data_IF_279314623080
#
_entry.id   IF_279314623080
#
_cell.length_a   1.000
_cell.length_b   1.000
_cell.length_c   1.000
_cell.angle_alpha   90.00
_cell.angle_beta   90.00
_cell.angle_gamma   90.00
#
_symmetry.space_group_name_H-M   'P 1'
#
loop_
_entity.id
_entity.type
_entity.pdbx_description
1 polymer ?
#
# COMPACT_ATOMS: atom_id res chain seq x y z
N UNK A 1 4.36 9.48 -1.34
CA UNK A 1 3.10 9.39 -1.31
C UNK A 1 2.54 10.76 -2.07
N UNK A 2 1.50 10.24 -2.19
CA UNK A 2 0.64 11.52 -3.35
C UNK A 2 0.00 12.49 -2.48
N UNK A 3 -0.49 12.02 -1.01
CA UNK A 3 -1.32 12.49 0.07
C UNK A 3 -0.08 13.42 0.58
N UNK A 4 1.18 13.64 0.97
CA UNK A 4 2.53 14.12 1.37
C UNK A 4 3.22 14.47 0.30
N UNK A 5 3.06 14.37 -1.09
CA UNK A 5 4.04 15.53 -2.28
C UNK A 5 5.45 13.88 -1.92
N UNK A 6 5.15 13.11 -1.70
CA UNK A 6 6.39 12.38 -1.72
C UNK A 6 7.80 13.03 -0.32
N UNK A 7 7.01 13.62 0.83
CA UNK A 7 7.49 14.42 1.88
C UNK A 7 7.59 12.61 3.15
N UNK A 8 6.42 11.82 2.87
CA UNK A 8 6.27 10.58 3.32
C UNK A 8 6.59 9.64 2.29
N UNK A 9 7.22 8.58 2.61
CA UNK A 9 7.30 7.60 1.50
C UNK A 9 6.49 6.66 1.87
N UNK A 10 6.07 5.49 1.17
CA UNK A 10 5.25 4.02 1.07
C UNK A 10 6.91 3.04 1.55
N UNK A 11 6.80 2.31 2.96
CA UNK A 11 7.95 1.60 3.48
C UNK A 11 8.04 0.31 2.53
N UNK A 12 9.11 0.27 1.93
CA UNK A 12 9.36 -1.48 1.05
C UNK A 12 9.65 -1.89 2.32
N UNK A 13 8.74 -3.73 2.08
CA UNK A 13 8.80 -4.51 3.32
C UNK A 13 8.73 -5.81 2.55
N UNK A 14 9.07 -6.86 2.79
CA UNK A 14 9.29 -8.34 2.73
C UNK A 14 8.93 -9.03 4.04
N UNK A 15 8.64 -10.27 3.47
CA UNK A 15 8.46 -11.37 4.50
C UNK A 15 9.51 -12.26 4.07
N UNK A 16 10.72 -12.94 4.89
CA UNK A 16 11.10 -14.25 4.25
C UNK A 16 10.43 -15.37 4.95
N UNK A 17 11.02 -16.55 4.36
CA UNK A 17 11.17 -17.69 5.03
C UNK A 17 12.61 -17.79 6.16
N UNK A 18 12.16 -18.85 7.19
CA UNK A 18 13.34 -18.97 7.71
C UNK A 18 14.73 -19.68 7.30
N UNK A 19 15.80 -19.47 7.73
CA UNK A 19 17.23 -20.20 7.50
C UNK A 19 16.98 -21.19 7.86
N UNK A 20 17.71 -22.48 8.06
CA UNK A 20 17.57 -23.82 8.65
C UNK A 20 18.26 -23.65 9.93
N UNK A 21 18.57 -22.99 10.31
CA UNK A 21 18.87 -22.81 11.98
C UNK A 21 18.26 -21.90 13.13
N UNK A 22 17.23 -21.34 12.41
CA UNK A 22 15.72 -20.47 12.47
C UNK A 22 14.64 -20.94 13.08
N UNK A 23 13.68 -20.60 14.26
CA UNK A 23 12.63 -21.21 14.41
C UNK A 23 12.10 -21.54 13.22
N UNK A 24 11.51 -22.74 12.60
CA UNK A 24 10.62 -23.21 11.95
C UNK A 24 9.30 -23.22 11.87
N UNK A 25 8.83 -22.93 13.17
CA UNK A 25 7.51 -22.86 13.15
C UNK A 25 6.60 -21.47 12.27
N UNK A 26 5.39 -22.24 12.63
CA UNK A 26 4.18 -21.36 11.43
C UNK A 26 4.64 -20.04 12.13
N UNK A 27 4.39 -18.83 11.17
CA UNK A 27 4.40 -17.30 11.70
C UNK A 27 2.93 -17.11 11.24
N UNK A 28 2.35 -16.35 12.49
CA UNK A 28 1.02 -15.74 12.34
C UNK A 28 1.40 -14.66 12.19
N UNK A 29 0.68 -13.66 10.91
CA UNK A 29 0.46 -12.02 11.67
C UNK A 29 -0.20 -11.94 10.27
N UNK A 30 -1.10 -10.50 11.35
CA UNK A 30 -1.98 -9.81 10.85
C UNK A 30 -1.68 -8.33 10.11
N UNK A 31 -1.86 -7.78 8.99
CA UNK A 31 -1.46 -6.62 8.38
C UNK A 31 -2.62 -5.69 8.71
N UNK A 32 -2.49 -4.39 9.35
CA UNK A 32 -3.92 -3.50 9.17
C UNK A 32 -3.34 -2.54 8.43
N UNK A 33 -4.18 -2.24 7.88
CA UNK A 33 -4.39 -0.58 7.08
C UNK A 33 -5.71 -0.03 7.46
N UNK A 34 -5.03 1.37 7.88
CA UNK A 34 -5.82 2.57 8.16
C UNK A 34 -6.34 3.28 6.80
N UNK A 35 -7.14 3.32 5.99
CA UNK A 35 -7.60 3.75 4.69
C UNK A 35 -8.88 4.71 4.99
N UNK A 36 -8.90 5.86 4.37
CA UNK A 36 -9.60 6.61 3.94
C UNK A 36 -11.04 6.30 3.18
N UNK A 37 -12.18 6.50 3.53
CA UNK A 37 -13.67 6.77 3.38
C UNK A 37 -12.92 6.55 1.31
N UNK A 38 -14.05 5.37 0.67
CA UNK A 38 -13.91 5.67 -0.81
C UNK A 38 -13.96 6.80 -1.50
N UNK A 39 -14.76 7.74 -1.15
CA UNK A 39 -15.41 8.82 -1.67
C UNK A 39 -14.56 10.03 -1.26
N UNK A 40 -13.37 10.39 -0.45
CA UNK A 40 -12.91 11.45 0.11
C UNK A 40 -11.53 11.46 -1.39
N UNK A 41 -11.57 12.51 -1.23
CA UNK A 41 -10.68 12.85 -2.62
C UNK A 41 -9.54 13.37 -1.94
N UNK A 42 -8.27 12.83 -2.26
CA UNK A 42 -7.30 13.06 -2.14
C UNK A 42 -6.46 13.91 -3.17
N UNK A 43 -5.87 14.83 -2.27
CA UNK A 43 -5.03 15.56 -3.06
C UNK A 43 -3.93 16.12 -2.49
N UNK A 44 -3.05 16.36 -3.48
CA UNK A 44 -1.49 16.88 -3.23
C UNK A 44 -1.55 17.83 -2.98
N UNK A 45 -0.68 18.37 -1.67
CA UNK A 45 -0.63 20.05 -1.39
C UNK A 45 0.14 20.99 -2.23
N UNK A 46 1.36 20.03 -2.62
CA UNK A 46 2.08 20.96 -3.92
C UNK A 46 1.50 20.62 -5.19
N UNK A 47 0.39 20.01 -5.61
CA UNK A 47 -0.55 19.67 -7.27
C UNK A 47 0.94 19.04 -7.62
N UNK A 48 1.80 18.27 -6.89
CA UNK A 48 2.62 17.24 -7.58
C UNK A 48 2.28 16.17 -8.62
N UNK A 49 0.67 15.38 -8.17
CA UNK A 49 -0.34 15.02 -8.70
C UNK A 49 -1.51 15.53 -8.67
N UNK A 50 -1.96 15.11 -9.98
CA UNK A 50 -3.62 15.74 -10.04
C UNK A 50 -4.67 15.24 -8.38
N UNK A 51 -5.49 15.39 -8.73
CA UNK A 51 -6.45 14.89 -7.29
C UNK A 51 -7.15 13.23 -7.85
N UNK A 52 -6.98 12.91 -7.06
CA UNK A 52 -7.94 11.30 -7.00
C UNK A 52 -8.57 10.70 -5.92
N UNK A 53 -9.74 10.12 -5.95
CA UNK A 53 -10.17 9.46 -4.87
C UNK A 53 -10.40 8.28 -4.15
N UNK A 54 -10.06 7.97 -2.97
CA UNK A 54 -9.09 7.12 -2.51
C UNK A 54 -9.51 5.81 -2.98
N UNK A 55 -11.41 5.47 -3.47
CA UNK A 55 -11.50 4.34 -4.34
C UNK A 55 -10.63 4.00 -5.37
N UNK A 56 -10.44 5.20 -5.89
CA UNK A 56 -9.65 5.13 -7.54
C UNK A 56 -8.30 5.03 -7.23
N UNK A 57 -7.58 5.44 -5.89
CA UNK A 57 -6.40 5.25 -5.66
C UNK A 57 -6.43 3.82 -5.72
N UNK A 58 -6.94 3.20 -4.63
CA UNK A 58 -6.98 1.57 -3.71
C UNK A 58 -7.14 0.73 -5.67
N UNK A 59 -7.99 1.04 -5.99
CA UNK A 59 -8.23 0.27 -7.52
C UNK A 59 -7.00 0.36 -8.23
N UNK A 60 -6.06 1.60 -8.42
CA UNK A 60 -5.55 1.42 -9.29
C UNK A 60 -3.77 0.67 -8.68
N UNK A 61 -3.87 0.60 -7.47
CA UNK A 61 -2.55 -0.11 -6.42
C UNK A 61 -3.02 -1.56 -6.48
N UNK A 62 -4.56 -2.09 -6.56
CA UNK A 62 -4.71 -3.52 -6.92
C UNK A 62 -4.90 -4.07 -8.13
N UNK A 63 -5.00 -3.30 -9.31
CA UNK A 63 -4.42 -3.88 -10.52
C UNK A 63 -3.21 -3.38 -10.81
N UNK A 64 -2.26 -2.63 -10.32
CA UNK A 64 -1.17 -3.04 -10.40
C UNK A 64 -0.02 -3.90 -9.68
N UNK A 65 -0.69 -4.66 -8.80
CA UNK A 65 -0.20 -5.90 -8.26
C UNK A 65 -0.56 -7.08 -8.87
N UNK A 66 -1.93 -7.21 -9.09
CA UNK A 66 -2.86 -8.47 -9.88
C UNK A 66 -3.40 -8.32 -11.06
N UNK A 67 -2.17 -7.90 -11.89
CA UNK A 67 -2.81 -7.63 -13.55
C UNK A 67 -2.62 -9.11 -13.68
N UNK A 68 -3.62 -10.22 -14.43
CA UNK A 68 -3.67 -10.73 -15.19
C UNK A 68 -4.10 -12.09 -14.41
N UNK A 69 -4.19 -11.74 -12.92
CA UNK A 69 -4.79 -12.88 -12.23
C UNK A 69 -6.36 -12.90 -11.70
N UNK A 70 -7.38 -11.54 -12.38
CA UNK A 70 -8.59 -11.73 -12.81
C UNK A 70 -8.85 -11.18 -13.61
#
# INVERSE_FOLDING_TARGET
MRWSDDQLPSNFHRVKNPEADEYQGARYSLAFFCQANEDVLIESPQKKYPAITAKEYLKQRISANFKGKY
#
